data_IF_726019521833
#
_entry.id   IF_726019521833
#
_cell.length_a   1.000
_cell.length_b   1.000
_cell.length_c   1.000
_cell.angle_alpha   90.00
_cell.angle_beta   90.00
_cell.angle_gamma   90.00
#
_symmetry.space_group_name_H-M   'P 1'
#
loop_
_entity.id
_entity.type
_entity.pdbx_description
1 polymer ?
#
# COMPACT_ATOMS: atom_id res chain seq x y z
N UNK A 1 8.70 -10.64 -20.78
CA UNK A 1 8.98 -9.60 -19.54
C UNK A 1 8.10 -9.96 -19.13
N UNK A 2 8.40 -9.49 -17.65
CA UNK A 2 7.14 -9.86 -16.47
C UNK A 2 6.92 -8.53 -16.16
N UNK A 3 5.38 -8.02 -16.14
CA UNK A 3 4.52 -6.98 -15.82
C UNK A 3 4.62 -6.92 -14.59
N UNK A 4 5.04 -6.06 -13.94
CA UNK A 4 4.77 -5.68 -12.40
C UNK A 4 3.62 -4.58 -11.76
N UNK A 5 2.65 -4.54 -12.01
CA UNK A 5 1.99 -3.36 -10.89
C UNK A 5 2.66 -2.81 -9.40
N UNK A 6 3.11 -1.62 -9.45
CA UNK A 6 4.41 -1.38 -8.45
C UNK A 6 3.06 -0.45 -7.86
N UNK A 7 2.84 -0.37 -6.98
CA UNK A 7 1.80 0.22 -5.76
C UNK A 7 2.84 0.60 -4.32
N UNK A 8 3.48 1.75 -5.17
CA UNK A 8 4.30 2.15 -3.53
C UNK A 8 4.42 3.65 -3.62
N UNK A 9 5.25 4.27 -2.64
CA UNK A 9 4.76 6.03 -2.60
C UNK A 9 5.98 6.67 -3.32
N UNK A 10 5.28 7.48 -3.82
CA UNK A 10 6.63 8.59 -4.54
C UNK A 10 6.43 9.81 -4.41
N UNK A 11 7.39 10.44 -4.50
CA UNK A 11 7.73 12.09 -4.51
C UNK A 11 8.64 12.41 -4.96
N UNK A 12 8.60 13.97 -5.34
CA UNK A 12 9.91 14.25 -6.35
C UNK A 12 10.92 14.16 -5.31
N UNK A 13 12.45 13.76 -5.65
CA UNK A 13 13.64 13.97 -4.64
C UNK A 13 13.42 15.35 -3.60
N UNK A 14 12.93 16.33 -4.97
CA UNK A 14 13.47 17.76 -4.39
C UNK A 14 12.11 17.94 -2.94
N UNK A 15 11.05 17.23 -2.82
CA UNK A 15 9.84 16.89 -1.86
C UNK A 15 11.09 16.88 -0.64
N UNK A 16 10.76 17.77 0.67
CA UNK A 16 10.70 18.14 1.82
C UNK A 16 10.39 16.96 2.89
N UNK A 17 9.65 15.73 2.00
CA UNK A 17 9.25 14.90 2.89
C UNK A 17 9.77 13.09 2.36
N UNK A 18 10.48 13.46 1.14
CA UNK A 18 11.33 12.05 0.40
C UNK A 18 11.89 11.63 1.51
N UNK A 19 12.32 10.42 1.67
CA UNK A 19 12.46 9.42 2.22
C UNK A 19 12.49 7.99 1.73
N UNK A 20 13.17 7.19 2.60
CA UNK A 20 13.64 5.57 2.02
C UNK A 20 12.52 4.97 0.95
N UNK A 21 11.40 4.96 1.51
CA UNK A 21 10.34 4.51 0.33
C UNK A 21 10.04 5.00 -0.91
N UNK A 22 10.46 6.21 -1.12
CA UNK A 22 10.15 6.85 -1.97
C UNK A 22 11.68 6.75 -3.00
N UNK A 23 12.84 6.72 -2.35
CA UNK A 23 13.90 6.15 -2.90
C UNK A 23 13.45 4.85 -3.45
N UNK A 24 13.28 3.88 -2.43
CA UNK A 24 13.16 2.44 -3.30
C UNK A 24 12.28 2.31 -4.31
N UNK A 25 11.24 3.24 -4.28
CA UNK A 25 10.42 3.47 -5.29
C UNK A 25 10.96 3.71 -6.74
N UNK A 26 12.21 4.99 -6.73
CA UNK A 26 12.69 5.86 -7.50
C UNK A 26 13.37 4.80 -8.21
N UNK A 27 14.17 3.83 -7.49
CA UNK A 27 14.98 2.41 -8.11
C UNK A 27 14.76 1.63 -8.66
N UNK A 28 13.27 1.26 -8.33
CA UNK A 28 12.89 0.14 -9.37
C UNK A 28 12.78 0.29 -10.11
N UNK A 29 11.64 1.83 -10.48
CA UNK A 29 11.59 2.13 -11.71
C UNK A 29 12.77 2.60 -12.62
N UNK A 30 13.71 2.95 -11.93
CA UNK A 30 15.31 3.54 -12.87
C UNK A 30 15.91 2.03 -12.85
N UNK A 31 15.89 1.07 -12.06
CA UNK A 31 17.30 0.21 -12.30
C UNK A 31 16.05 -1.02 -12.20
N UNK A 32 15.15 -1.13 -13.05
CA UNK A 32 14.34 -2.51 -12.83
C UNK A 32 15.18 -3.72 -13.07
N UNK A 33 15.30 -4.86 -12.47
CA UNK A 33 15.48 -6.44 -12.66
C UNK A 33 15.62 -7.00 -14.13
N UNK A 34 16.81 -8.04 -14.78
CA UNK A 34 16.66 -8.16 -16.13
C UNK A 34 15.63 -8.44 -16.41
N UNK A 35 14.53 -8.48 -17.43
CA UNK A 35 13.60 -8.92 -17.45
C UNK A 35 11.97 -8.46 -17.18
N UNK A 36 12.00 -7.01 -16.27
CA UNK A 36 11.60 -6.96 -15.42
C UNK A 36 10.69 -5.66 -16.37
N UNK A 37 9.48 -5.50 -16.04
CA UNK A 37 9.24 -4.14 -15.93
C UNK A 37 8.62 -3.44 -15.24
N UNK A 38 8.32 -2.18 -14.23
CA UNK A 38 7.66 -1.79 -13.60
C UNK A 38 7.15 -0.85 -14.31
N UNK A 39 5.09 -0.84 -13.55
CA UNK A 39 4.61 0.09 -14.29
C UNK A 39 3.86 0.83 -13.24
N UNK A 40 4.12 1.90 -12.41
CA UNK A 40 3.83 2.52 -11.37
C UNK A 40 2.39 2.85 -11.44
N UNK A 41 1.52 2.89 -10.35
CA UNK A 41 -0.40 3.02 -10.50
C UNK A 41 -0.27 4.33 -10.24
N UNK A 42 -0.01 5.31 -10.09
CA UNK A 42 0.12 6.58 -10.52
C UNK A 42 0.23 7.56 -12.14
N UNK A 43 1.21 6.66 -12.46
CA UNK A 43 1.51 6.39 -14.11
C UNK A 43 0.23 6.13 -14.60
N UNK A 44 -0.30 4.96 -14.35
CA UNK A 44 -1.19 4.25 -15.17
C UNK A 44 -2.68 4.92 -14.72
N UNK A 45 -2.68 5.67 -13.70
CA UNK A 45 -3.49 6.32 -13.66
C UNK A 45 -4.05 8.01 -14.58
N UNK A 46 -2.77 8.48 -14.91
CA UNK A 46 -2.75 9.16 -15.54
C UNK A 46 -3.08 8.98 -17.40
N UNK A 47 -3.04 7.75 -17.64
CA UNK A 47 -3.45 6.94 -18.89
C UNK A 47 -5.14 6.27 -18.89
N UNK A 48 -5.60 6.17 -17.40
CA UNK A 48 -7.03 6.06 -17.22
C UNK A 48 -7.23 4.24 -16.86
N UNK A 49 -5.85 3.71 -16.89
CA UNK A 49 -5.67 2.49 -16.65
C UNK A 49 -5.80 1.69 -15.32
N UNK A 50 -5.79 2.69 -14.47
CA UNK A 50 -5.70 2.57 -13.01
C UNK A 50 -6.62 3.55 -12.45
N UNK A 51 -8.10 3.93 -11.89
CA UNK A 51 -8.36 4.13 -10.83
C UNK A 51 -8.78 4.02 -9.34
N UNK A 52 -8.93 4.85 -8.83
CA UNK A 52 -9.22 4.86 -7.39
C UNK A 52 -10.74 4.37 -7.06
N UNK A 53 -11.08 3.51 -5.69
CA UNK A 53 -12.20 2.62 -5.50
C UNK A 53 -12.79 4.06 -4.41
N UNK A 54 -13.37 4.73 -5.37
CA UNK A 54 -13.95 6.18 -4.51
C UNK A 54 -14.28 6.04 -3.49
N UNK A 55 -15.17 4.75 -3.47
CA UNK A 55 -16.15 4.81 -2.06
C UNK A 55 -15.21 4.63 -0.48
N UNK A 56 -14.49 3.51 -0.92
CA UNK A 56 -13.15 3.11 0.26
C UNK A 56 -12.19 4.34 0.50
N UNK A 57 -11.82 5.60 -0.34
CA UNK A 57 -10.92 6.74 -0.74
C UNK A 57 -12.00 7.61 0.38
N UNK A 58 -13.49 7.33 0.36
CA UNK A 58 -14.28 8.40 0.98
C UNK A 58 -14.23 8.33 2.55
N UNK A 59 -14.45 6.24 2.93
CA UNK A 59 -14.44 6.24 4.16
C UNK A 59 -13.55 6.24 4.80
N UNK A 60 -12.25 5.26 4.53
CA UNK A 60 -10.98 5.48 4.93
C UNK A 60 -10.79 6.66 6.13
N UNK A 61 -10.18 7.47 4.93
CA UNK A 61 -10.07 8.78 5.87
C UNK A 61 -10.49 9.61 6.56
N UNK A 62 -12.16 9.58 6.40
CA UNK A 62 -13.17 10.19 7.30
C UNK A 62 -13.24 9.26 9.01
N UNK A 63 -12.92 7.92 8.95
CA UNK A 63 -13.22 7.12 9.87
C UNK A 63 -11.30 7.64 11.01
N UNK A 64 -10.45 7.56 10.12
CA UNK A 64 -9.08 8.25 10.54
C UNK A 64 -9.25 9.39 11.27
N UNK A 65 -10.01 10.41 10.44
CA UNK A 65 -10.29 12.02 11.31
C UNK A 65 -11.36 11.75 12.54
N UNK A 66 -12.28 10.80 12.18
CA UNK A 66 -13.24 10.74 13.70
C UNK A 66 -12.34 9.91 14.66
N UNK A 67 -11.02 9.48 14.64
CA UNK A 67 -10.31 8.78 15.91
C UNK A 67 -10.67 7.05 15.74
N UNK A 68 -11.39 6.73 14.55
CA UNK A 68 -12.04 5.44 14.30
C UNK A 68 -10.69 4.62 14.19
N UNK A 69 -9.95 4.94 13.11
CA UNK A 69 -9.21 4.33 12.83
C UNK A 69 -7.65 4.76 13.59
N UNK A 70 -6.42 4.78 13.38
CA UNK A 70 -5.33 5.30 13.85
C UNK A 70 -5.35 5.83 12.74
N UNK A 71 -3.69 6.96 12.95
CA UNK A 71 -3.34 7.75 12.05
C UNK A 71 -2.62 7.29 11.29
N UNK A 72 -2.01 5.92 11.74
CA UNK A 72 -0.71 5.34 10.96
C UNK A 72 -1.48 4.28 9.98
N UNK A 73 -3.05 4.38 9.46
CA UNK A 73 -3.54 3.89 8.61
C UNK A 73 -2.91 4.73 7.05
N UNK A 74 -2.19 3.47 6.53
CA UNK A 74 -1.63 4.60 4.59
C UNK A 74 -2.16 3.41 4.24
N UNK A 75 -3.32 3.83 3.63
CA UNK A 75 -3.77 2.43 2.30
C UNK A 75 -4.03 3.12 1.14
N UNK A 76 -3.64 2.36 -0.25
CA UNK A 76 -3.80 2.72 -1.33
C UNK A 76 -5.60 1.75 -1.64
N UNK A 77 -6.39 2.21 -2.61
CA UNK A 77 -7.55 1.49 -2.97
C UNK A 77 -8.07 1.49 -4.42
N UNK A 78 -7.33 0.38 -5.33
CA UNK A 78 -7.22 0.70 -6.93
C UNK A 78 -8.32 -0.50 -7.61
N UNK A 79 -8.47 0.01 -8.83
CA UNK A 79 -9.25 -1.24 -9.61
C UNK A 79 -8.63 -0.59 -10.84
N UNK A 80 -7.86 -1.94 -11.36
CA UNK A 80 -6.65 -1.80 -12.48
C UNK A 80 -7.13 -2.24 -13.56
N UNK A 81 -7.43 -1.70 -15.32
CA UNK A 81 -7.56 -2.72 -16.32
C UNK A 81 -6.79 -2.93 -16.65
N UNK A 82 -5.17 -2.96 -16.28
CA UNK A 82 -4.08 -3.22 -16.49
C UNK A 82 -4.06 -4.35 -15.74
N UNK A 83 -3.74 -5.53 -16.11
CA UNK A 83 -3.60 -7.44 -15.43
C UNK A 83 -2.00 -7.58 -15.24
N UNK A 84 -1.33 -7.14 -14.51
CA UNK A 84 0.07 -7.82 -14.50
C UNK A 84 0.32 -9.03 -14.26
N UNK A 85 1.57 -9.19 -14.38
CA UNK A 85 2.12 -10.85 -13.99
C UNK A 85 2.55 -10.71 -12.34
N UNK A 86 2.68 -9.23 -11.77
CA UNK A 86 3.00 -9.69 -10.50
C UNK A 86 2.52 -7.73 -10.03
N UNK A 87 1.63 -8.09 -8.67
CA UNK A 87 1.59 -7.01 -8.09
C UNK A 87 2.30 -6.96 -6.81
N UNK A 88 3.24 -5.80 -7.05
CA UNK A 88 4.32 -5.46 -6.16
C UNK A 88 3.56 -4.34 -4.98
N UNK A 89 3.98 -4.41 -3.70
CA UNK A 89 2.84 -3.82 -2.83
C UNK A 89 4.29 -3.20 -1.79
N UNK A 90 4.68 -1.37 -1.81
CA UNK A 90 5.77 -1.59 -0.91
C UNK A 90 5.14 -0.07 -0.25
N UNK A 91 5.26 0.36 1.10
CA UNK A 91 5.12 1.09 1.75
C UNK A 91 3.47 1.47 2.10
N UNK A 92 2.54 0.71 1.96
CA UNK A 92 1.19 0.73 2.06
C UNK A 92 0.59 -0.30 2.40
N UNK A 93 -0.51 -0.43 3.02
CA UNK A 93 -1.58 -1.55 2.57
C UNK A 93 -2.31 -0.91 1.30
N UNK A 94 -2.73 -1.81 0.70
CA UNK A 94 -3.40 -1.92 -0.90
C UNK A 94 -4.50 -3.16 -0.79
N UNK A 95 -5.28 -2.03 -1.28
CA UNK A 95 -6.63 -3.34 -2.14
C UNK A 95 -6.61 -2.95 -3.77
N UNK A 96 -6.30 -3.99 -4.26
CA UNK A 96 -6.34 -3.71 -6.07
C UNK A 96 -7.44 -4.84 -6.30
N UNK A 97 -7.71 -4.53 -7.36
CA UNK A 97 -9.24 -5.20 -8.52
C UNK A 97 -8.49 -5.30 -9.74
N UNK A 98 -8.93 -6.72 -10.26
CA UNK A 98 -8.50 -6.45 -11.44
C UNK A 98 -9.84 -7.15 -12.28
N UNK A 99 -11.11 -5.91 -12.89
CA UNK A 99 -12.14 -6.92 -13.17
C UNK A 99 -12.20 -7.16 -14.49
N UNK A 100 -10.67 -6.80 -15.01
CA UNK A 100 -10.81 -7.87 -16.68
C UNK A 100 -10.22 -9.83 -16.44
N UNK A 101 -10.20 -9.85 -15.01
CA UNK A 101 -9.34 -10.83 -14.54
C UNK A 101 -10.08 -12.08 -13.28
N UNK A 102 -10.20 -13.12 -13.95
CA UNK A 102 -10.71 -13.73 -12.72
C UNK A 102 -9.54 -14.35 -11.80
N UNK A 103 -8.37 -14.38 -12.85
CA UNK A 103 -7.40 -15.28 -11.68
C UNK A 103 -6.63 -14.59 -10.44
N UNK A 104 -6.36 -15.05 -9.46
CA UNK A 104 -5.56 -14.29 -8.93
C UNK A 104 -4.18 -13.81 -9.23
N UNK A 105 -4.22 -12.65 -9.28
CA UNK A 105 -3.05 -11.86 -9.12
C UNK A 105 -1.83 -12.21 -8.14
N UNK A 106 -0.28 -12.89 -8.36
CA UNK A 106 0.31 -12.79 -7.25
C UNK A 106 1.02 -11.96 -6.85
N UNK A 107 0.98 -12.00 -5.35
CA UNK A 107 1.64 -10.29 -4.77
C UNK A 107 3.10 -10.43 -4.10
N UNK A 108 3.60 -9.24 -4.47
CA UNK A 108 4.98 -9.22 -3.41
C UNK A 108 4.62 -8.01 -2.60
N UNK A 109 4.62 -8.65 -1.56
CA UNK A 109 4.58 -7.16 -0.29
C UNK A 109 6.12 -7.01 0.56
N UNK A 110 6.46 -5.73 0.18
CA UNK A 110 7.34 -4.98 0.83
C UNK A 110 6.94 -4.60 2.17
N UNK A 111 8.20 -4.21 3.19
CA UNK A 111 7.77 -3.99 4.45
C UNK A 111 6.61 -2.96 4.43
N UNK A 112 5.63 -2.92 5.08
CA UNK A 112 4.53 -1.86 4.99
C UNK A 112 4.44 -1.09 6.12
N UNK A 113 3.69 0.33 5.83
CA UNK A 113 3.89 1.90 6.72
C UNK A 113 2.99 1.62 7.68
N UNK A 114 3.20 2.18 9.27
CA UNK A 114 3.13 1.86 10.48
C UNK A 114 3.12 1.12 11.38
N UNK A 115 4.02 0.96 12.39
CA UNK A 115 4.79 0.18 12.86
C UNK A 115 4.34 0.58 14.39
N UNK A 116 4.23 -0.63 15.39
CA UNK A 116 3.97 -0.14 17.27
C UNK A 116 4.70 1.08 17.09
N UNK A 117 6.02 0.96 16.73
CA UNK A 117 7.02 2.49 16.70
C UNK A 117 6.22 3.54 16.88
N UNK A 118 5.63 4.10 15.60
CA UNK A 118 5.18 5.18 15.00
C UNK A 118 3.80 5.44 16.32
N UNK A 119 2.65 4.64 16.73
CA UNK A 119 2.12 5.27 17.39
C UNK A 119 2.93 5.44 19.14
N UNK A 120 3.53 4.75 19.12
CA UNK A 120 4.06 4.36 20.56
C UNK A 120 5.38 5.91 21.04
N UNK A 121 6.23 5.82 19.48
CA UNK A 121 7.32 6.82 20.45
C UNK A 121 7.19 7.74 19.25
N UNK A 122 6.40 8.31 18.42
CA UNK A 122 5.90 9.65 17.43
C UNK A 122 4.83 10.14 18.24
N UNK A 123 3.81 9.37 18.35
CA UNK A 123 2.70 10.08 18.81
C UNK A 123 2.51 9.73 20.33
N UNK A 124 3.31 9.34 20.94
CA UNK A 124 3.69 9.19 22.23
C UNK A 124 2.62 8.13 23.26
N UNK A 125 2.08 7.86 22.30
CA UNK A 125 0.20 6.41 23.13
C UNK A 125 0.89 5.57 23.65
N UNK A 126 0.11 5.54 24.62
CA UNK A 126 -0.09 4.27 25.71
C UNK A 126 0.25 3.47 25.28
N UNK A 127 0.72 2.22 25.73
CA UNK A 127 0.74 0.30 25.42
C UNK A 127 -1.11 -0.19 25.17
N UNK A 128 -1.78 0.56 26.08
CA UNK A 128 -3.11 -0.07 25.54
C UNK A 128 -3.96 0.41 24.45
N UNK A 129 -3.99 1.64 23.74
CA UNK A 129 -4.09 2.36 23.16
C UNK A 129 -3.64 1.87 21.70
N UNK A 130 -2.26 1.71 21.94
CA UNK A 130 -1.84 1.53 20.62
C UNK A 130 -2.04 -0.09 20.45
N UNK A 131 -2.40 -0.86 21.21
CA UNK A 131 -3.09 -2.43 21.12
C UNK A 131 -4.46 -2.21 20.53
N UNK A 132 -4.98 -1.00 21.06
CA UNK A 132 -6.40 -1.20 20.76
C UNK A 132 -6.82 -0.50 19.30
N UNK A 133 -5.77 0.10 18.86
CA UNK A 133 -5.48 0.99 17.26
C UNK A 133 -5.19 -0.21 16.00
N UNK A 134 -3.98 -0.49 16.87
CA UNK A 134 -3.86 -1.80 15.81
C UNK A 134 -4.72 -3.16 15.74
N UNK A 135 -5.65 -3.49 16.65
CA UNK A 135 -7.00 -4.09 16.43
C UNK A 135 -7.69 -3.64 15.59
N UNK A 136 -7.63 -2.42 15.96
CA UNK A 136 -9.00 -1.73 14.74
C UNK A 136 -8.75 -1.61 13.79
N UNK A 137 -7.37 -1.55 13.05
CA UNK A 137 -6.73 -1.25 12.03
C UNK A 137 -6.49 -2.50 11.42
N UNK A 138 -6.25 -4.01 11.90
CA UNK A 138 -6.45 -5.06 11.76
C UNK A 138 -7.65 -5.76 11.11
N UNK A 139 -8.75 -5.07 12.05
CA UNK A 139 -10.19 -5.59 11.76
C UNK A 139 -11.22 -4.82 10.53
N UNK A 140 -10.31 -3.32 10.09
CA UNK A 140 -10.61 -2.85 8.99
C UNK A 140 -10.23 -3.50 8.09
N UNK A 141 -8.69 -3.54 7.56
CA UNK A 141 -7.97 -4.21 6.68
C UNK A 141 -8.64 -5.28 6.27
N UNK A 142 -8.54 -6.25 7.20
CA UNK A 142 -9.33 -7.37 6.87
C UNK A 142 -10.76 -7.38 6.45
N UNK A 143 -11.51 -6.33 6.75
CA UNK A 143 -13.04 -6.42 6.42
C UNK A 143 -13.21 -6.08 4.83
N UNK A 144 -12.27 -5.08 4.55
CA UNK A 144 -12.04 -4.64 3.19
C UNK A 144 -11.14 -5.55 1.87
N UNK A 145 -10.80 -6.32 2.82
CA UNK A 145 -9.66 -7.31 1.76
C UNK A 145 -8.48 -6.85 1.09
N UNK A 146 -7.96 -5.79 2.14
CA UNK A 146 -6.39 -5.34 2.24
C UNK A 146 -5.45 -6.41 1.91
N UNK A 147 -4.62 -6.22 0.90
CA UNK A 147 -3.13 -6.45 0.76
C UNK A 147 -2.49 -6.24 1.61
N UNK A 148 -1.75 -6.45 3.65
CA UNK A 148 -1.15 -5.95 4.15
C UNK A 148 -0.34 -6.85 4.91
N UNK A 149 1.06 -6.38 5.16
CA UNK A 149 1.97 -7.48 5.92
C UNK A 149 1.51 -7.62 7.23
N UNK A 150 0.96 -6.60 7.74
CA UNK A 150 0.70 -6.74 9.00
C UNK A 150 -0.76 -8.05 9.78
N UNK A 151 -1.50 -8.03 8.46
CA UNK A 151 -2.63 -8.94 7.99
C UNK A 151 -2.11 -10.37 8.05
N UNK A 152 -1.20 -10.38 6.87
CA UNK A 152 -0.47 -11.37 6.60
C UNK A 152 0.83 -11.75 6.42
N UNK A 153 1.67 -11.96 7.54
CA UNK A 153 3.30 -11.49 7.83
C UNK A 153 3.40 -13.27 7.01
N UNK A 154 3.02 -14.18 7.00
CA UNK A 154 3.70 -15.19 5.95
C UNK A 154 3.58 -15.00 4.46
N UNK A 155 2.97 -13.97 4.15
CA UNK A 155 2.65 -13.63 2.96
C UNK A 155 4.26 -12.74 2.34
N UNK A 156 3.92 -12.10 3.41
CA UNK A 156 5.56 -11.16 2.89
C UNK A 156 6.71 -11.83 2.67
N UNK A 157 7.31 -11.61 1.33
CA UNK A 157 8.51 -12.15 0.69
C UNK A 157 9.48 -11.29 1.75
N UNK A 158 10.03 -11.81 2.56
CA UNK A 158 11.23 -10.80 2.86
C UNK A 158 12.60 -11.23 2.03
N UNK A 159 12.54 -9.83 1.63
CA UNK A 159 13.68 -9.43 0.70
C UNK A 159 14.82 -9.22 1.39
#
# INVERSE_FOLDING_TARGET
MIDVLLVSPRLPSTHPRYGGDNAYTDLLLQYPPEGVRYHHYEDLMTTGQVRKLKWLYRIGPRLVRYGILPPDLWAEYLVSDFVPDVLHICGFSAVVRFPCTRAPVPVVMGMGTGSYSDLKFYLGWGDAQVRRARRMKRLYLRLIGAHDSSLHPEKACRV
#
